data_IF_375941372869
#
_entry.id   IF_375941372869
#
_cell.length_a   1.000
_cell.length_b   1.000
_cell.length_c   1.000
_cell.angle_alpha   90.00
_cell.angle_beta   90.00
_cell.angle_gamma   90.00
#
_symmetry.space_group_name_H-M   'P 1'
#
loop_
_entity.id
_entity.type
_entity.pdbx_description
1 polymer ?
#
# COMPACT_ATOMS: atom_id res chain seq x y z
N UNK A 1 -40.36 -22.65 -24.87
CA UNK A 1 -40.38 -21.91 -23.62
C UNK A 1 -40.43 -19.94 -24.27
N UNK A 2 -40.97 -19.19 -23.76
CA UNK A 2 -40.79 -17.74 -23.70
C UNK A 2 -39.05 -17.48 -23.43
N UNK A 3 -38.22 -16.11 -23.99
CA UNK A 3 -37.12 -15.79 -23.11
C UNK A 3 -37.37 -15.09 -21.99
N UNK A 4 -37.25 -14.77 -20.82
CA UNK A 4 -37.09 -14.07 -19.86
C UNK A 4 -36.99 -12.59 -20.18
N UNK A 5 -37.61 -12.03 -19.47
CA UNK A 5 -37.84 -10.09 -19.43
C UNK A 5 -37.00 -9.38 -17.83
N UNK A 6 -36.45 -8.38 -17.96
CA UNK A 6 -36.39 -7.93 -16.64
C UNK A 6 -37.34 -7.26 -15.63
N UNK A 7 -38.95 -6.97 -16.41
CA UNK A 7 -39.40 -7.10 -15.70
C UNK A 7 -40.23 -8.19 -15.24
N UNK A 8 -40.28 -9.49 -16.05
CA UNK A 8 -40.28 -10.80 -15.12
C UNK A 8 -39.64 -11.01 -13.97
N UNK A 9 -38.47 -10.62 -13.95
CA UNK A 9 -37.36 -10.76 -13.08
C UNK A 9 -37.45 -9.57 -11.55
N UNK A 10 -37.88 -8.29 -11.86
CA UNK A 10 -37.85 -7.18 -11.15
C UNK A 10 -39.17 -7.93 -9.90
N UNK A 11 -40.57 -8.39 -10.64
CA UNK A 11 -41.54 -8.72 -9.84
C UNK A 11 -41.75 -10.17 -9.02
N UNK A 12 -39.77 -11.09 -8.82
CA UNK A 12 -39.80 -11.54 -8.48
C UNK A 12 -40.07 -11.90 -6.54
N UNK A 13 -40.91 -12.23 -5.59
CA UNK A 13 -41.02 -12.00 -4.62
C UNK A 13 -39.77 -13.04 -3.50
N UNK A 14 -40.07 -13.60 -2.31
CA UNK A 14 -39.65 -14.32 -1.60
C UNK A 14 -40.47 -15.99 -1.85
N UNK A 15 -41.87 -15.66 -2.13
CA UNK A 15 -42.42 -16.76 -2.40
C UNK A 15 -41.77 -17.68 -3.82
N UNK A 16 -40.99 -17.21 -4.20
CA UNK A 16 -40.30 -17.60 -6.02
C UNK A 16 -38.86 -18.06 -5.22
N UNK A 17 -38.60 -17.97 -3.93
CA UNK A 17 -37.15 -18.40 -3.90
C UNK A 17 -37.23 -19.86 -4.15
N UNK A 18 -36.09 -20.74 -4.71
CA UNK A 18 -35.99 -21.75 -5.38
C UNK A 18 -36.64 -22.22 -7.00
N UNK A 19 -37.50 -21.48 -7.15
CA UNK A 19 -38.07 -21.75 -8.67
C UNK A 19 -37.00 -21.28 -9.69
N UNK A 20 -36.92 -22.15 -10.72
CA UNK A 20 -36.55 -22.23 -11.82
C UNK A 20 -36.93 -21.34 -13.13
N UNK A 21 -36.57 -20.64 -13.69
CA UNK A 21 -36.61 -20.07 -14.77
C UNK A 21 -36.01 -20.27 -15.96
N UNK A 22 -36.27 -20.25 -17.05
CA UNK A 22 -35.94 -20.60 -18.39
C UNK A 22 -35.60 -19.54 -19.37
N UNK A 23 -34.87 -19.17 -19.60
CA UNK A 23 -34.45 -18.25 -20.66
C UNK A 23 -34.05 -18.67 -22.49
N UNK A 24 -33.98 -20.34 -22.30
CA UNK A 24 -33.72 -20.55 -23.53
C UNK A 24 -32.23 -21.08 -23.83
N UNK A 25 -32.01 -21.74 -25.06
CA UNK A 25 -30.48 -22.08 -25.31
C UNK A 25 -29.30 -22.81 -24.03
N UNK A 26 -30.33 -23.83 -23.41
CA UNK A 26 -29.60 -24.10 -22.04
C UNK A 26 -29.58 -23.04 -21.08
N UNK A 27 -29.52 -21.25 -21.48
CA UNK A 27 -29.57 -20.65 -19.89
C UNK A 27 -30.97 -20.88 -19.12
N UNK A 28 -30.67 -20.68 -17.85
CA UNK A 28 -31.84 -20.92 -17.00
C UNK A 28 -31.12 -20.35 -15.48
N UNK A 29 -32.11 -19.73 -14.42
CA UNK A 29 -31.83 -19.39 -13.17
C UNK A 29 -31.91 -19.80 -12.00
N UNK A 30 -32.06 -19.88 -11.01
CA UNK A 30 -32.59 -20.09 -9.94
C UNK A 30 -32.57 -18.78 -8.63
N UNK A 31 -33.84 -18.93 -8.46
CA UNK A 31 -34.16 -17.62 -7.50
C UNK A 31 -33.64 -17.84 -6.33
N UNK A 32 -32.84 -17.06 -5.75
CA UNK A 32 -32.42 -17.09 -4.52
C UNK A 32 -32.63 -15.65 -3.31
N UNK A 33 -33.35 -15.82 -1.78
CA UNK A 33 -33.06 -14.61 -1.01
C UNK A 33 -31.49 -14.57 -0.47
N UNK A 34 -30.86 -13.18 -0.45
CA UNK A 34 -29.68 -13.21 -0.08
C UNK A 34 -30.06 -11.67 0.66
N UNK A 35 -28.54 -10.96 1.42
CA UNK A 35 -29.07 -9.86 1.82
C UNK A 35 -29.17 -9.07 0.98
N UNK A 36 -28.65 -8.49 -0.12
CA UNK A 36 -28.96 -7.11 -1.03
C UNK A 36 -30.50 -7.80 -1.81
N UNK A 37 -31.44 -8.47 -1.31
CA UNK A 37 -33.11 -8.79 -1.76
C UNK A 37 -33.05 -9.91 -3.06
N UNK A 38 -33.66 -9.81 -3.50
CA UNK A 38 -34.00 -11.29 -4.77
C UNK A 38 -32.94 -11.10 -5.55
N UNK A 39 -32.18 -12.83 -5.93
CA UNK A 39 -30.75 -12.68 -6.75
C UNK A 39 -31.44 -13.73 -7.64
N UNK A 40 -31.37 -13.49 -9.20
CA UNK A 40 -31.29 -14.95 -9.90
C UNK A 40 -29.96 -15.41 -10.32
N UNK A 41 -29.21 -16.24 -9.62
CA UNK A 41 -28.36 -17.12 -10.24
C UNK A 41 -28.06 -17.76 -11.75
N UNK A 42 -28.13 -17.40 -12.68
CA UNK A 42 -28.14 -17.77 -14.13
C UNK A 42 -26.81 -18.84 -14.04
N UNK A 43 -27.47 -19.77 -14.75
CA UNK A 43 -25.95 -21.04 -15.13
C UNK A 43 -26.97 -21.35 -16.61
N UNK A 44 -25.91 -22.14 -17.90
CA UNK A 44 -26.03 -22.89 -18.71
C UNK A 44 -25.44 -24.01 -18.80
N UNK A 45 -26.82 -25.04 -19.08
CA UNK A 45 -26.75 -26.51 -19.36
C UNK A 45 -26.24 -26.42 -20.46
N UNK A 46 -25.46 -27.46 -20.64
CA UNK A 46 -24.58 -27.85 -21.99
C UNK A 46 -24.36 -29.13 -21.88
N UNK A 47 -23.88 -30.39 -22.80
CA UNK A 47 -23.31 -31.25 -22.70
C UNK A 47 -22.05 -31.14 -23.28
N UNK A 48 -21.31 -32.32 -22.83
CA UNK A 48 -19.74 -32.19 -23.25
C UNK A 48 -19.16 -33.56 -22.99
N UNK A 49 -18.56 -34.28 -23.95
CA UNK A 49 -18.17 -35.66 -23.67
C UNK A 49 -19.34 -36.36 -23.06
N UNK A 50 -20.32 -36.45 -23.62
CA UNK A 50 -21.68 -37.17 -23.22
C UNK A 50 -22.24 -36.63 -22.03
N UNK A 51 -21.28 -36.14 -20.96
CA UNK A 51 -22.03 -35.23 -20.00
C UNK A 51 -22.76 -33.96 -19.93
N UNK A 52 -24.01 -34.14 -19.37
CA UNK A 52 -24.56 -32.88 -18.81
C UNK A 52 -23.76 -32.21 -17.73
N UNK A 53 -23.33 -30.96 -18.24
CA UNK A 53 -22.43 -30.00 -17.36
C UNK A 53 -23.03 -28.45 -16.69
N UNK A 54 -23.38 -27.51 -15.96
CA UNK A 54 -23.47 -26.25 -15.90
C UNK A 54 -22.24 -25.19 -15.49
N UNK A 55 -22.84 -24.33 -16.19
CA UNK A 55 -21.24 -23.34 -15.68
C UNK A 55 -22.47 -21.84 -15.25
N UNK A 56 -21.90 -20.71 -14.29
CA UNK A 56 -22.39 -19.81 -13.91
C UNK A 56 -21.71 -18.53 -15.11
N UNK A 57 -23.05 -18.62 -15.12
CA UNK A 57 -23.15 -17.21 -16.57
C UNK A 57 -23.73 -15.74 -15.35
N UNK A 58 -23.95 -15.33 -14.29
CA UNK A 58 -23.85 -14.12 -13.95
C UNK A 58 -25.13 -14.32 -12.62
N UNK A 59 -25.58 -13.03 -12.34
CA UNK A 59 -26.50 -12.95 -10.93
C UNK A 59 -27.22 -11.99 -11.76
N UNK A 60 -28.76 -11.71 -11.72
CA UNK A 60 -30.00 -10.81 -11.46
C UNK A 60 -29.64 -10.22 -10.01
N UNK A 61 -30.03 -8.97 -9.80
CA UNK A 61 -29.55 -7.83 -10.43
C UNK A 61 -27.94 -7.28 -10.59
N UNK A 62 -27.32 -8.08 -9.96
CA UNK A 62 -25.56 -7.93 -9.87
C UNK A 62 -25.20 -7.33 -11.74
N UNK A 63 -25.64 -8.25 -11.92
CA UNK A 63 -25.11 -7.93 -13.53
C UNK A 63 -26.52 -7.82 -14.81
N UNK A 64 -26.65 -7.35 -15.62
CA UNK A 64 -27.84 -7.22 -16.60
C UNK A 64 -28.00 -8.69 -17.65
N UNK A 65 -29.27 -8.85 -17.36
CA UNK A 65 -29.94 -9.67 -17.64
C UNK A 65 -29.02 -10.06 -19.78
N UNK A 66 -28.63 -8.80 -20.15
CA UNK A 66 -28.56 -8.67 -21.81
C UNK A 66 -26.69 -9.48 -21.53
N UNK A 67 -26.06 -8.78 -20.39
CA UNK A 67 -24.95 -9.01 -19.78
C UNK A 67 -24.93 -10.90 -19.44
N UNK A 68 -25.31 -11.64 -19.06
CA UNK A 68 -25.87 -12.72 -18.75
C UNK A 68 -26.04 -13.24 -20.09
N UNK A 69 -26.69 -13.13 -20.40
CA UNK A 69 -27.07 -13.75 -22.39
C UNK A 69 -25.73 -13.57 -22.90
N UNK A 70 -25.14 -12.56 -22.85
CA UNK A 70 -23.89 -12.48 -23.56
C UNK A 70 -22.79 -13.62 -22.97
N UNK A 71 -22.83 -13.09 -21.66
CA UNK A 71 -21.27 -14.64 -21.04
C UNK A 71 -21.92 -15.89 -20.90
N UNK A 72 -23.24 -16.34 -21.36
CA UNK A 72 -24.06 -17.61 -21.80
C UNK A 72 -22.81 -17.99 -23.45
N UNK A 73 -23.39 -16.95 -24.39
CA UNK A 73 -22.90 -17.07 -25.43
C UNK A 73 -21.63 -16.93 -25.53
N UNK A 74 -20.96 -16.54 -25.27
CA UNK A 74 -19.40 -16.88 -25.10
C UNK A 74 -18.87 -18.06 -24.29
N UNK A 75 -19.53 -18.77 -23.76
CA UNK A 75 -19.69 -19.92 -23.28
C UNK A 75 -20.16 -21.50 -24.38
N UNK A 76 -21.10 -20.82 -24.59
CA UNK A 76 -21.62 -21.42 -25.83
C UNK A 76 -20.36 -22.04 -27.25
N UNK A 77 -19.91 -20.51 -27.36
CA UNK A 77 -19.07 -20.99 -28.25
C UNK A 77 -17.65 -21.60 -27.84
N UNK A 78 -17.33 -21.30 -26.64
CA UNK A 78 -16.35 -22.05 -25.97
C UNK A 78 -16.79 -23.53 -26.35
N UNK A 79 -17.52 -24.08 -26.26
CA UNK A 79 -18.22 -25.42 -26.00
C UNK A 79 -18.64 -26.13 -27.64
N UNK A 80 -18.67 -25.22 -28.38
CA UNK A 80 -18.53 -25.44 -29.64
C UNK A 80 -17.62 -25.55 -30.97
N UNK A 81 -16.22 -25.19 -29.59
CA UNK A 81 -14.86 -25.06 -30.24
C UNK A 81 -14.22 -26.44 -29.50
N UNK A 82 -15.12 -27.08 -28.74
CA UNK A 82 -14.72 -27.96 -28.00
C UNK A 82 -14.00 -28.30 -26.70
N UNK A 83 -13.97 -26.83 -26.44
CA UNK A 83 -13.52 -26.58 -24.66
C UNK A 83 -14.99 -26.86 -23.48
N UNK A 84 -13.75 -27.07 -22.39
CA UNK A 84 -14.85 -26.97 -21.05
C UNK A 84 -15.25 -25.43 -20.01
N UNK A 85 -15.94 -24.83 -20.34
CA UNK A 85 -16.04 -23.59 -20.18
C UNK A 85 -15.87 -23.91 -18.24
N UNK A 86 -16.15 -24.85 -17.69
CA UNK A 86 -16.04 -24.96 -16.25
C UNK A 86 -14.72 -25.20 -15.96
N UNK A 87 -13.67 -25.65 -16.93
CA UNK A 87 -12.27 -26.39 -16.79
C UNK A 87 -11.59 -25.03 -16.84
N UNK A 88 -11.75 -23.92 -18.01
CA UNK A 88 -11.65 -22.83 -18.29
C UNK A 88 -11.76 -21.86 -16.99
N UNK A 89 -12.76 -22.03 -16.41
CA UNK A 89 -12.88 -20.77 -15.79
C UNK A 89 -11.81 -20.98 -14.31
N UNK A 90 -11.74 -22.20 -14.00
CA UNK A 90 -11.10 -23.19 -12.85
C UNK A 90 -9.74 -22.89 -13.44
N UNK A 91 -9.31 -23.21 -14.20
CA UNK A 91 -8.06 -22.55 -14.96
C UNK A 91 -7.42 -21.21 -14.56
N UNK A 92 -8.67 -20.41 -15.05
CA UNK A 92 -8.65 -18.87 -15.35
C UNK A 92 -7.96 -18.26 -13.79
N UNK A 93 -9.00 -18.80 -12.82
CA UNK A 93 -9.38 -18.77 -11.23
C UNK A 93 -7.82 -19.28 -10.34
N UNK A 94 -7.12 -20.30 -10.71
CA UNK A 94 -5.18 -20.76 -10.29
C UNK A 94 -4.59 -19.93 -10.82
N UNK A 95 -4.86 -19.33 -11.78
CA UNK A 95 -3.87 -18.57 -12.79
C UNK A 95 -4.08 -17.52 -12.11
N UNK A 96 -4.85 -16.48 -11.60
CA UNK A 96 -4.77 -15.26 -11.24
C UNK A 96 -4.46 -15.28 -10.19
N UNK A 97 -4.59 -16.32 -8.96
CA UNK A 97 -4.47 -16.87 -7.54
C UNK A 97 -2.96 -16.62 -7.61
N UNK A 98 -2.17 -17.10 -8.95
CA UNK A 98 -0.73 -17.72 -8.79
C UNK A 98 -0.11 -16.29 -9.12
N UNK A 99 -0.42 -15.62 -9.76
CA UNK A 99 -0.10 -14.39 -10.33
C UNK A 99 -0.06 -13.55 -9.21
N UNK A 100 -1.12 -13.51 -8.07
CA UNK A 100 -1.27 -12.24 -7.26
C UNK A 100 -0.13 -12.94 -5.91
N UNK A 101 -0.36 -14.43 -5.59
CA UNK A 101 0.55 -14.42 -4.99
C UNK A 101 2.45 -14.16 -5.49
N UNK A 102 2.69 -14.00 -6.37
CA UNK A 102 3.75 -13.67 -6.68
C UNK A 102 3.87 -12.37 -7.06
N UNK A 103 3.06 -11.43 -6.76
CA UNK A 103 3.08 -10.20 -6.99
C UNK A 103 3.42 -9.92 -5.45
N UNK A 104 2.43 -10.62 -4.52
CA UNK A 104 3.05 -10.73 -3.14
C UNK A 104 4.28 -10.69 -2.68
N UNK A 105 4.52 -11.74 -3.04
CA UNK A 105 6.06 -12.36 -2.63
C UNK A 105 7.23 -11.30 -3.38
N UNK A 106 6.84 -10.85 -4.61
CA UNK A 106 7.71 -9.49 -4.95
C UNK A 106 7.97 -8.23 -3.77
N UNK A 107 6.46 -7.89 -3.51
CA UNK A 107 6.67 -7.00 -2.80
C UNK A 107 6.83 -6.85 -1.61
N UNK A 108 7.14 -8.13 -1.19
CA UNK A 108 7.72 -8.19 0.31
C UNK A 108 9.19 -8.19 0.10
N UNK A 109 9.79 -9.05 -0.71
CA UNK A 109 10.80 -9.00 -1.05
C UNK A 109 11.58 -7.59 -1.16
N UNK A 110 10.83 -6.87 -1.74
CA UNK A 110 11.36 -5.75 -2.77
C UNK A 110 11.20 -4.02 -0.52
N UNK A 111 10.38 -4.85 -0.26
CA UNK A 111 10.02 -3.96 1.14
C UNK A 111 11.25 -4.44 2.18
N UNK A 112 11.74 -5.94 1.87
CA UNK A 112 13.07 -6.20 2.95
C UNK A 112 14.09 -5.64 2.50
N UNK A 113 14.37 -5.56 1.07
CA UNK A 113 15.37 -5.45 0.86
C UNK A 113 15.86 -3.78 1.13
N UNK A 114 14.72 -2.52 0.89
CA UNK A 114 14.19 -1.27 1.37
C UNK A 114 14.94 -1.23 2.92
N UNK A 115 14.56 -2.36 3.70
CA UNK A 115 14.51 -2.07 5.10
C UNK A 115 15.94 -2.80 5.36
N UNK A 116 16.36 -3.65 4.76
CA UNK A 116 17.87 -3.60 5.40
C UNK A 116 18.89 -2.67 4.20
N UNK A 117 18.36 -2.11 3.39
CA UNK A 117 19.06 -0.52 3.07
C UNK A 117 19.17 0.02 3.70
N UNK A 118 17.96 0.87 4.77
CA UNK A 118 17.48 1.44 5.45
C UNK A 118 18.65 1.46 7.15
N UNK A 119 18.35 -0.33 7.08
CA UNK A 119 19.17 -0.62 8.41
C UNK A 119 20.72 -0.37 8.98
N UNK A 120 20.97 -0.56 7.28
CA UNK A 120 22.64 -0.17 7.02
C UNK A 120 22.92 1.56 6.91
N UNK A 121 22.15 2.14 6.88
CA UNK A 121 22.05 3.35 7.21
C UNK A 121 22.26 4.09 8.26
N UNK A 122 23.44 4.72 8.80
CA UNK A 122 23.70 5.54 10.26
C UNK A 122 22.48 6.68 9.79
N UNK A 123 22.11 6.22 11.25
CA UNK A 123 21.09 7.45 11.54
C UNK A 123 21.58 8.50 12.27
N UNK A 124 20.72 9.35 12.74
CA UNK A 124 21.28 10.75 12.74
C UNK A 124 21.92 10.62 14.73
N UNK A 125 21.01 9.82 15.30
CA UNK A 125 20.91 9.20 16.72
C UNK A 125 22.35 9.08 17.11
N UNK A 126 22.55 7.88 15.92
CA UNK A 126 24.38 6.98 15.96
C UNK A 126 25.41 7.62 15.54
N UNK A 127 25.05 9.10 14.48
CA UNK A 127 26.00 9.67 14.13
C UNK A 127 26.28 10.66 15.09
N UNK A 128 25.65 11.27 16.53
CA UNK A 128 25.75 12.17 17.06
C UNK A 128 25.91 11.04 18.38
N UNK A 129 25.85 9.97 18.86
CA UNK A 129 26.11 8.99 19.82
C UNK A 129 28.10 9.02 19.38
N UNK A 130 28.41 8.79 18.27
CA UNK A 130 29.88 8.68 17.76
C UNK A 130 30.54 10.02 17.74
N UNK A 131 29.76 11.53 17.65
CA UNK A 131 30.03 12.30 17.65
C UNK A 131 30.60 12.74 19.33
N UNK A 132 30.07 12.40 19.69
CA UNK A 132 30.19 12.76 21.17
C UNK A 132 31.07 12.33 21.83
N UNK A 133 31.42 11.07 21.44
CA UNK A 133 31.92 9.77 22.10
C UNK A 133 33.60 9.95 21.45
N UNK A 134 33.94 10.77 20.42
CA UNK A 134 34.75 10.86 19.50
C UNK A 134 35.35 12.71 20.00
N UNK A 135 34.85 13.27 19.80
CA UNK A 135 34.59 15.06 19.65
C UNK A 135 34.45 15.78 21.44
N UNK A 136 33.06 15.39 22.01
CA UNK A 136 32.87 16.02 22.94
C UNK A 136 33.15 16.12 24.10
N UNK A 137 33.59 13.91 24.54
CA UNK A 137 34.35 13.90 25.56
C UNK A 137 35.22 14.37 26.18
N UNK A 138 36.03 14.65 25.10
CA UNK A 138 37.47 15.83 25.43
C UNK A 138 37.06 17.16 25.81
N UNK A 139 36.27 17.56 25.79
CA UNK A 139 35.49 18.72 26.75
C UNK A 139 35.56 18.77 27.82
N UNK A 140 35.69 20.01 28.60
CA UNK A 140 35.99 19.97 30.53
C UNK A 140 34.26 20.00 30.76
N UNK A 141 33.31 19.86 30.20
CA UNK A 141 31.61 19.43 30.69
C UNK A 141 31.55 17.76 29.99
N UNK A 142 32.43 17.63 29.14
CA UNK A 142 31.82 16.02 28.26
C UNK A 142 30.95 16.21 27.61
N UNK A 143 30.59 17.61 26.86
CA UNK A 143 29.62 17.80 26.08
C UNK A 143 27.98 17.68 26.28
N UNK A 144 27.76 17.45 27.86
CA UNK A 144 26.71 17.13 29.06
C UNK A 144 25.61 18.58 28.42
N UNK A 145 25.91 19.48 28.22
CA UNK A 145 24.99 20.78 27.93
C UNK A 145 24.57 20.50 26.17
N UNK A 146 25.56 20.12 25.30
CA UNK A 146 25.00 20.18 23.90
C UNK A 146 24.04 18.70 24.05
N UNK A 147 24.28 17.49 24.33
CA UNK A 147 23.62 16.38 24.55
C UNK A 147 21.88 16.61 25.31
N UNK A 148 22.57 17.17 26.24
CA UNK A 148 20.86 17.85 26.85
C UNK A 148 20.01 18.80 25.68
N UNK A 149 20.43 19.41 25.08
CA UNK A 149 20.15 20.45 24.15
C UNK A 149 19.53 19.36 22.82
N UNK A 150 20.10 18.48 22.31
CA UNK A 150 19.80 17.66 20.99
C UNK A 150 19.35 16.44 21.82
N UNK A 151 19.04 15.67 23.03
CA UNK A 151 17.82 14.82 23.09
C UNK A 151 16.45 15.96 23.72
N UNK A 152 16.76 17.28 24.16
CA UNK A 152 15.66 18.04 23.89
C UNK A 152 14.63 18.66 22.74
N UNK A 153 15.60 18.95 21.91
CA UNK A 153 15.07 19.59 20.63
C UNK A 153 15.15 18.91 19.63
N UNK A 154 16.34 17.99 19.13
CA UNK A 154 17.05 17.54 18.03
C UNK A 154 16.41 16.40 18.14
N UNK A 155 16.99 15.30 19.00
CA UNK A 155 16.74 13.57 19.08
C UNK A 155 15.14 12.88 18.77
N UNK A 156 14.38 13.96 19.16
CA UNK A 156 13.15 13.59 19.06
C UNK A 156 12.64 13.50 17.89
N UNK A 157 12.86 14.16 17.14
CA UNK A 157 12.51 14.78 16.07
C UNK A 157 13.41 14.04 14.73
N UNK A 158 14.82 14.15 14.57
CA UNK A 158 15.84 13.74 13.85
C UNK A 158 16.63 12.19 14.29
N UNK A 159 16.16 11.91 15.41
CA UNK A 159 17.19 10.66 15.86
C UNK A 159 17.18 9.33 14.86
N UNK A 160 15.62 8.85 14.22
CA UNK A 160 15.82 7.78 13.67
C UNK A 160 16.21 7.99 11.89
N UNK A 161 16.19 9.59 11.84
CA UNK A 161 16.29 9.60 10.48
C UNK A 161 17.64 9.49 9.56
N UNK A 162 17.74 8.86 8.68
CA UNK A 162 19.04 8.51 8.22
C UNK A 162 20.57 9.97 8.05
N UNK A 163 21.32 9.91 8.58
CA UNK A 163 22.26 11.06 8.42
C UNK A 163 21.96 11.86 7.39
N UNK A 164 22.40 11.15 6.18
CA UNK A 164 22.42 11.44 4.47
C UNK A 164 21.02 12.38 3.96
N UNK A 165 19.85 11.63 4.92
CA UNK A 165 18.69 12.14 4.59
C UNK A 165 18.08 13.46 4.65
N UNK A 166 19.23 13.68 5.97
CA UNK A 166 18.59 15.01 7.22
C UNK A 166 19.11 16.41 6.17
N UNK A 167 17.62 16.94 5.87
CA UNK A 167 18.37 18.53 5.39
C UNK A 167 17.86 19.73 6.08
N UNK A 168 18.44 20.83 5.31
CA UNK A 168 18.49 21.98 6.29
C UNK A 168 17.12 22.95 6.82
N UNK A 169 15.87 22.48 5.56
CA UNK A 169 14.89 23.00 6.01
C UNK A 169 14.32 22.01 7.55
N UNK A 170 14.57 21.07 7.74
CA UNK A 170 14.50 20.15 9.05
C UNK A 170 14.82 20.83 10.54
N UNK A 171 16.36 21.36 9.58
CA UNK A 171 16.88 21.77 10.93
C UNK A 171 16.80 23.25 11.38
N UNK A 172 16.27 24.05 10.21
CA UNK A 172 15.88 25.24 10.23
C UNK A 172 14.61 25.47 10.94
N UNK A 173 13.41 24.25 10.91
CA UNK A 173 12.26 24.31 11.83
C UNK A 173 12.50 24.15 13.00
N UNK A 174 13.13 23.19 13.76
CA UNK A 174 13.55 22.87 14.77
C UNK A 174 14.38 24.24 15.33
N UNK A 175 15.24 24.99 14.95
CA UNK A 175 16.14 25.75 15.28
C UNK A 175 14.23 27.22 15.20
N UNK A 176 13.77 27.39 14.97
CA UNK A 176 12.69 28.32 14.32
C UNK A 176 11.34 27.68 15.74
N UNK A 177 11.36 27.01 16.07
CA UNK A 177 10.59 26.31 17.16
C UNK A 177 11.21 26.80 18.41
N UNK A 178 12.51 26.77 18.62
CA UNK A 178 13.21 27.20 19.72
C UNK A 178 12.84 28.38 19.92
N UNK A 179 13.32 29.45 19.11
CA UNK A 179 13.17 30.84 19.32
C UNK A 179 11.98 31.07 19.21
N UNK A 180 11.00 30.75 18.74
CA UNK A 180 9.52 31.16 18.87
C UNK A 180 9.11 30.98 20.16
N UNK A 181 10.10 30.01 21.16
CA UNK A 181 9.10 29.83 22.59
C UNK A 181 10.37 30.64 23.69
N UNK A 182 10.96 31.57 22.58
CA UNK A 182 11.79 32.62 23.53
C UNK A 182 13.26 32.51 23.82
N UNK A 183 13.81 30.90 23.68
CA UNK A 183 15.07 30.45 23.68
C UNK A 183 16.51 30.99 22.32
N UNK A 184 16.15 32.91 22.06
CA UNK A 184 16.90 33.04 21.33
C UNK A 184 18.48 32.18 21.46
N UNK A 185 19.13 32.62 22.67
CA UNK A 185 20.63 32.13 23.16
C UNK A 185 20.89 30.27 22.70
N UNK A 186 19.17 29.40 23.02
CA UNK A 186 19.70 28.06 22.85
C UNK A 186 19.63 27.90 21.32
N UNK A 187 18.83 28.41 21.24
CA UNK A 187 18.93 28.43 19.34
C UNK A 187 20.08 28.35 19.00
N UNK A 188 21.13 29.73 19.31
CA UNK A 188 22.49 29.75 18.78
C UNK A 188 23.75 28.87 18.81
N UNK A 189 22.92 28.69 20.27
CA UNK A 189 24.01 27.23 20.97
C UNK A 189 23.95 26.20 19.99
N UNK A 190 22.73 25.72 19.70
CA UNK A 190 22.06 24.26 19.02
C UNK A 190 22.52 24.42 17.85
N UNK A 191 22.76 25.64 16.85
CA UNK A 191 23.29 25.80 15.66
C UNK A 191 24.29 26.22 15.78
N UNK A 192 25.29 26.38 16.54
CA UNK A 192 26.67 26.23 16.97
C UNK A 192 26.99 24.72 17.23
N UNK A 193 26.62 24.08 17.84
CA UNK A 193 26.85 22.64 17.68
C UNK A 193 26.75 21.80 16.87
N UNK A 194 25.53 21.58 16.08
CA UNK A 194 24.96 21.10 14.82
C UNK A 194 26.32 21.47 13.64
N UNK A 195 26.38 22.50 13.38
CA UNK A 195 27.26 23.14 12.56
C UNK A 195 28.91 22.14 12.96
N UNK A 196 29.43 21.92 14.13
CA UNK A 196 30.50 21.67 14.21
C UNK A 196 30.02 20.17 14.37
N UNK A 197 29.07 19.48 14.75
CA UNK A 197 28.81 17.87 13.91
C UNK A 197 28.81 17.87 12.86
N UNK A 198 28.43 18.29 11.66
CA UNK A 198 28.07 18.26 10.30
C UNK A 198 29.63 18.90 9.53
N UNK A 199 29.95 19.52 10.32
CA UNK A 199 31.60 19.57 9.79
C UNK A 199 32.11 18.69 9.76
N UNK A 200 32.63 17.63 11.57
CA UNK A 200 32.78 16.17 11.91
C UNK A 200 32.26 14.99 11.16
N UNK A 201 31.28 15.30 10.31
CA UNK A 201 30.55 14.37 9.87
C UNK A 201 30.98 14.49 8.44
N UNK A 202 31.47 15.55 7.54
CA UNK A 202 31.92 15.90 6.18
C UNK A 202 33.25 15.29 5.94
N UNK A 203 34.15 15.36 7.76
CA UNK A 203 35.38 15.04 7.82
C UNK A 203 35.28 13.79 7.51
N UNK A 204 34.57 12.62 7.96
CA UNK A 204 34.65 11.07 7.52
C UNK A 204 33.84 10.79 6.91
N UNK A 205 33.52 11.62 5.71
CA UNK A 205 32.78 11.01 4.53
C UNK A 205 30.88 10.08 4.82
N UNK A 206 31.00 10.68 5.72
CA UNK A 206 29.08 10.34 6.45
C UNK A 206 28.21 11.05 5.80
N UNK A 207 28.69 12.09 5.17
CA UNK A 207 27.65 13.53 4.26
C UNK A 207 28.34 14.00 3.30
N UNK A 208 28.04 13.85 2.32
CA UNK A 208 28.70 14.35 1.83
C UNK A 208 28.92 16.19 1.60
N UNK A 209 27.77 16.75 2.12
CA UNK A 209 27.89 18.09 1.85
C UNK A 209 26.65 18.28 3.71
N UNK A 210 27.44 19.80 3.85
CA UNK A 210 26.89 20.33 5.01
C UNK A 210 25.75 20.81 5.41
N UNK A 211 24.24 20.20 5.45
CA UNK A 211 23.39 21.15 5.32
C UNK A 211 23.14 22.89 5.80
N UNK A 212 23.94 23.06 7.25
CA UNK A 212 24.16 23.98 7.64
C UNK A 212 25.30 24.91 7.00
N UNK A 213 25.59 24.60 5.60
CA UNK A 213 26.95 25.04 5.13
C UNK A 213 26.78 27.06 4.49
N UNK A 214 27.77 27.65 3.90
CA UNK A 214 27.88 28.77 3.58
C UNK A 214 26.50 29.57 3.35
N UNK A 215 26.43 30.94 4.44
CA UNK A 215 24.92 31.82 3.94
C UNK A 215 23.82 32.03 4.97
N UNK A 216 23.95 31.25 6.13
CA UNK A 216 23.74 31.25 7.56
C UNK A 216 24.23 31.65 8.85
N UNK A 217 24.32 32.83 9.04
CA UNK A 217 24.93 33.51 10.51
C UNK A 217 24.02 33.52 11.32
N UNK A 218 24.45 33.25 12.69
CA UNK A 218 23.89 33.50 14.06
C UNK A 218 22.98 34.74 14.18
N UNK A 219 23.06 35.97 13.26
CA UNK A 219 22.69 36.66 13.36
C UNK A 219 20.87 36.82 12.38
N UNK A 220 20.81 35.57 11.96
CA UNK A 220 19.39 35.45 11.01
C UNK A 220 18.92 34.16 11.77
N UNK A 221 19.11 33.99 13.12
CA UNK A 221 18.48 32.94 13.74
C UNK A 221 18.08 33.31 15.18
#
# INVERSE_FOLDING_TARGET
MGKLTVRQLDTLTEDDVGRKLFDGDGLYGRVRSQKIGIVVTFEYRFRYQGKTRTVSCGKWPVESLRDIRKTRDTKQTLVEAGADPVEQNKADKLRKQLESAQEIERQRAELARLASEAATRRTFAHAIDQWVKLELSRRKDGGKEDMRMLNKDVLPILGDVALVDVKRAMLMEILDGIVARGARVGANRLFAGLRQFFNFAVAREWVEGHPLGSGLIKATI
#
